data_IF_340274475090
#
_entry.id   IF_340274475090
#
_cell.length_a   1.000
_cell.length_b   1.000
_cell.length_c   1.000
_cell.angle_alpha   90.00
_cell.angle_beta   90.00
_cell.angle_gamma   90.00
#
_symmetry.space_group_name_H-M   'P 1'
#
loop_
_entity.id
_entity.type
_entity.pdbx_description
1 polymer ?
#
# COMPACT_ATOMS: atom_id res chain seq x y z
N UNK A 1 -5.80 -20.68 -29.27
CA UNK A 1 -5.60 -19.31 -29.04
C UNK A 1 -5.07 -19.32 -27.57
N UNK A 2 -3.66 -18.57 -27.96
CA UNK A 2 -2.67 -18.64 -27.05
C UNK A 2 -3.11 -18.05 -25.18
N UNK A 3 -3.59 -18.68 -24.51
CA UNK A 3 -3.76 -17.85 -23.07
C UNK A 3 -2.87 -16.73 -23.02
N UNK A 4 -3.41 -15.58 -22.83
CA UNK A 4 -2.17 -14.23 -22.54
C UNK A 4 -1.82 -14.89 -20.85
N UNK A 5 -0.71 -14.73 -20.54
CA UNK A 5 0.20 -14.36 -19.55
C UNK A 5 -0.37 -13.86 -18.53
N UNK A 6 -0.55 -13.95 -17.86
CA UNK A 6 -0.95 -13.49 -16.67
C UNK A 6 -0.05 -13.54 -15.06
N UNK A 7 0.04 -12.22 -14.34
CA UNK A 7 0.49 -12.45 -12.77
C UNK A 7 -0.74 -12.05 -11.81
N UNK A 8 -0.83 -12.43 -10.98
CA UNK A 8 -1.52 -12.26 -9.44
C UNK A 8 -1.34 -11.19 -9.19
N UNK A 9 -1.89 -10.36 -9.11
CA UNK A 9 -1.88 -8.97 -8.07
C UNK A 9 -2.93 -9.22 -7.10
N UNK A 10 -3.46 -8.00 -6.39
CA UNK A 10 -4.27 -7.58 -5.52
C UNK A 10 -4.81 -6.07 -6.22
N UNK A 11 -6.19 -5.82 -5.73
CA UNK A 11 -6.39 -5.08 -5.86
C UNK A 11 -7.31 -4.38 -4.40
N UNK A 12 -6.66 -3.31 -4.15
CA UNK A 12 -6.74 -2.56 -2.91
C UNK A 12 -7.72 -1.12 -3.07
N UNK A 13 -8.96 -1.59 -2.79
CA UNK A 13 -10.45 -0.98 -2.86
C UNK A 13 -11.11 0.15 -1.85
N UNK A 14 -10.93 1.39 -2.18
CA UNK A 14 -11.38 2.35 -1.80
C UNK A 14 -13.16 1.86 -1.13
N UNK A 15 -13.18 3.51 -0.24
CA UNK A 15 -14.35 3.47 0.76
C UNK A 15 -15.74 2.97 -0.40
N UNK A 16 -15.60 3.85 -1.29
CA UNK A 16 -16.78 3.85 -2.62
C UNK A 16 -17.06 2.18 -2.75
N UNK A 17 -16.02 1.26 -3.31
CA UNK A 17 -16.10 0.12 -4.06
C UNK A 17 -16.61 -0.67 -3.20
N UNK A 18 -15.94 -0.87 -1.60
CA UNK A 18 -16.49 -1.57 -0.22
C UNK A 18 -18.41 -1.07 -0.45
N UNK A 19 -18.54 0.23 -0.36
CA UNK A 19 -19.35 0.92 0.79
C UNK A 19 -20.70 0.55 -0.42
N UNK A 20 -20.30 1.28 -1.76
CA UNK A 20 -21.39 0.66 -3.04
C UNK A 20 -20.76 -0.12 -3.80
N UNK A 21 -20.01 -0.80 -4.13
CA UNK A 21 -19.97 -1.90 -4.84
C UNK A 21 -19.70 -3.52 -4.05
N UNK A 22 -19.82 -3.42 -2.81
CA UNK A 22 -19.64 -4.60 -2.40
C UNK A 22 -18.80 -5.40 -2.32
N UNK A 23 -17.55 -4.94 -2.64
CA UNK A 23 -16.34 -5.51 -2.95
C UNK A 23 -15.27 -5.83 -1.56
N UNK A 24 -14.82 -6.95 -1.63
CA UNK A 24 -13.93 -6.50 -0.29
C UNK A 24 -12.59 -5.59 -0.66
N UNK A 25 -12.13 -5.63 0.50
CA UNK A 25 -11.05 -4.36 0.68
C UNK A 25 -9.85 -4.74 0.20
N UNK A 26 -9.30 -6.66 0.32
CA UNK A 26 -7.74 -7.00 -0.30
C UNK A 26 -9.00 -8.18 -1.83
N UNK A 27 -8.60 -7.84 -2.87
CA UNK A 27 -9.59 -8.40 -3.72
C UNK A 27 -7.90 -8.97 -5.00
N UNK A 28 -7.76 -10.29 -4.96
CA UNK A 28 -7.05 -11.27 -5.80
C UNK A 28 -7.55 -10.52 -7.85
N UNK A 29 -6.77 -10.02 -7.83
CA UNK A 29 -6.86 -10.02 -9.51
C UNK A 29 -5.85 -10.66 -10.49
N UNK A 30 -5.87 -10.93 -11.90
CA UNK A 30 -4.82 -11.58 -12.64
C UNK A 30 -5.17 -10.55 -13.60
N UNK A 31 -3.63 -10.14 -14.08
CA UNK A 31 -3.08 -8.67 -14.21
C UNK A 31 -2.41 -9.73 -16.03
N UNK A 32 -2.78 -9.16 -16.75
CA UNK A 32 -2.33 -9.17 -18.41
C UNK A 32 -0.53 -8.61 -18.13
N UNK A 33 0.36 -9.45 -18.72
CA UNK A 33 1.65 -8.96 -18.84
C UNK A 33 1.83 -7.57 -19.74
N UNK A 34 0.72 -7.36 -20.78
CA UNK A 34 0.98 -6.53 -21.06
C UNK A 34 -0.33 -5.16 -20.85
N UNK A 35 -0.56 -5.11 -19.25
CA UNK A 35 -1.04 -4.26 -18.76
C UNK A 35 -0.25 -2.90 -18.33
N UNK A 36 -0.82 -1.92 -18.94
CA UNK A 36 -0.34 -0.65 -18.42
C UNK A 36 0.60 -0.50 -17.33
N UNK A 37 0.15 -1.58 -16.27
CA UNK A 37 0.98 -1.55 -14.82
C UNK A 37 2.33 -1.80 -15.08
N UNK A 38 2.82 -2.44 -16.60
CA UNK A 38 4.09 -2.64 -17.07
C UNK A 38 5.01 -1.39 -17.64
N UNK A 39 4.03 -0.51 -18.01
CA UNK A 39 4.40 1.06 -18.44
C UNK A 39 4.94 1.82 -17.45
N UNK A 40 6.19 2.58 -17.88
CA UNK A 40 7.07 3.43 -16.72
C UNK A 40 6.24 4.37 -16.56
N UNK A 41 5.57 5.06 -17.97
CA UNK A 41 4.91 6.42 -18.04
C UNK A 41 3.77 6.34 -16.69
N UNK A 42 3.20 5.25 -16.42
CA UNK A 42 1.94 4.92 -15.91
C UNK A 42 1.78 3.71 -14.42
N UNK A 43 2.50 3.61 -14.30
CA UNK A 43 2.95 3.05 -13.17
C UNK A 43 3.67 4.17 -12.03
N UNK A 44 3.28 3.42 -10.39
CA UNK A 44 3.80 4.21 -9.22
C UNK A 44 4.60 2.78 -8.87
N UNK A 45 5.49 3.07 -8.13
CA UNK A 45 6.30 2.55 -6.90
C UNK A 45 5.71 2.97 -5.66
N UNK A 46 6.24 1.85 -4.60
CA UNK A 46 6.84 2.32 -3.35
C UNK A 46 7.52 2.45 -3.08
N UNK A 47 7.73 3.39 -2.22
CA UNK A 47 9.89 3.47 -1.40
C UNK A 47 9.70 2.42 -0.40
N UNK A 48 8.58 2.41 0.12
CA UNK A 48 8.71 1.50 1.52
C UNK A 48 8.63 0.02 1.29
N UNK A 49 7.77 -0.45 0.24
CA UNK A 49 8.07 -1.86 0.07
C UNK A 49 9.64 -2.26 -0.77
N UNK A 50 10.22 -1.34 -1.72
CA UNK A 50 11.21 -1.37 -1.72
C UNK A 50 12.46 -1.52 -0.56
N UNK A 51 12.57 -1.13 0.27
CA UNK A 51 13.32 -0.99 1.53
C UNK A 51 12.84 -2.58 2.37
N UNK A 52 11.55 -2.99 2.01
CA UNK A 52 11.34 -4.29 2.61
C UNK A 52 11.78 -5.66 1.50
N UNK A 53 12.54 -4.76 0.82
CA UNK A 53 12.82 -6.39 -0.40
C UNK A 53 11.71 -6.76 -0.83
N UNK A 54 10.51 -6.10 -0.89
CA UNK A 54 9.35 -6.58 -1.85
C UNK A 54 8.64 -5.39 -2.77
N UNK A 55 9.47 -4.95 -3.87
CA UNK A 55 8.81 -4.22 -4.88
C UNK A 55 7.73 -4.54 -5.35
N UNK A 56 6.62 -3.22 -5.67
CA UNK A 56 5.93 -3.16 -6.27
C UNK A 56 5.23 -2.34 -7.37
N UNK A 57 5.00 -2.72 -8.16
CA UNK A 57 4.16 -1.75 -9.14
C UNK A 57 2.69 -1.44 -8.83
N UNK A 58 2.23 -0.26 -8.71
CA UNK A 58 1.07 0.09 -8.64
C UNK A 58 0.57 1.18 -9.41
N UNK A 59 -1.09 0.93 -9.56
CA UNK A 59 -1.52 1.92 -10.49
C UNK A 59 -3.23 2.01 -10.34
N UNK A 60 -3.06 3.37 -10.10
CA UNK A 60 -5.45 3.72 -9.48
C UNK A 60 -5.58 2.88 -10.80
N UNK A 61 -6.91 2.50 -9.96
CA UNK A 61 -8.18 2.11 -11.25
C UNK A 61 -8.60 3.30 -11.80
N UNK A 62 -9.82 3.18 -12.52
CA UNK A 62 -11.00 3.62 -12.92
C UNK A 62 -12.08 4.31 -11.75
N UNK A 63 -12.29 5.95 -11.80
CA UNK A 63 -13.34 5.92 -10.50
C UNK A 63 -14.65 5.09 -11.05
N UNK A 64 -15.07 4.20 -10.13
CA UNK A 64 -16.39 4.13 -10.31
C UNK A 64 -17.45 5.58 -10.82
N UNK A 65 -18.57 4.90 -11.75
CA UNK A 65 -19.31 5.72 -11.85
C UNK A 65 -20.97 5.47 -10.74
N UNK A 66 -20.79 4.58 -10.21
CA UNK A 66 -21.87 4.31 -9.06
C UNK A 66 -21.45 5.22 -7.76
N UNK A 67 -20.74 5.60 -7.64
CA UNK A 67 -20.10 6.61 -6.63
C UNK A 67 -19.15 7.55 -6.83
N UNK A 68 -19.14 7.92 -8.27
CA UNK A 68 -18.34 9.24 -8.52
C UNK A 68 -18.57 10.58 -8.17
N UNK A 69 -19.92 11.03 -9.07
CA UNK A 69 -20.55 11.86 -8.14
C UNK A 69 -21.56 12.29 -6.89
N UNK A 70 -20.82 11.27 -6.01
CA UNK A 70 -21.39 10.42 -4.41
C UNK A 70 -20.74 11.54 -3.57
N UNK A 71 -21.98 12.54 -2.60
CA UNK A 71 -20.62 13.46 -1.67
C UNK A 71 -20.83 12.35 -0.37
N UNK A 72 -19.64 12.34 0.11
CA UNK A 72 -19.36 11.74 1.83
C UNK A 72 -19.99 10.23 2.00
N UNK A 73 -18.86 9.48 2.31
CA UNK A 73 -19.01 7.88 2.29
C UNK A 73 -19.43 7.67 3.97
N UNK A 74 -19.76 6.68 4.85
CA UNK A 74 -20.36 6.37 6.21
C UNK A 74 -18.67 6.33 6.64
N UNK A 75 -17.99 6.71 6.71
CA UNK A 75 -16.81 7.10 7.05
C UNK A 75 -16.60 8.24 7.78
N UNK A 76 -17.31 9.60 7.16
CA UNK A 76 -16.72 10.95 6.92
C UNK A 76 -16.06 11.06 6.19
N UNK A 77 -15.49 10.34 5.57
CA UNK A 77 -14.54 10.69 4.21
C UNK A 77 -14.90 10.64 2.69
N UNK A 78 -14.38 11.11 1.91
CA UNK A 78 -14.83 11.07 0.68
C UNK A 78 -14.55 9.22 -0.32
N UNK A 79 -15.54 8.98 -1.08
CA UNK A 79 -15.40 7.55 -1.12
C UNK A 79 -14.30 7.58 -2.31
N UNK A 80 -13.55 8.14 -2.72
CA UNK A 80 -12.29 7.78 -2.81
C UNK A 80 -11.19 7.70 -2.03
N UNK A 81 -11.52 7.97 -1.13
CA UNK A 81 -10.71 7.51 0.31
C UNK A 81 -9.95 6.21 0.31
N UNK A 82 -9.07 6.04 0.50
CA UNK A 82 -8.25 5.18 0.41
C UNK A 82 -6.64 5.28 1.19
N UNK A 83 -6.96 5.23 2.47
CA UNK A 83 -5.20 5.58 2.86
C UNK A 83 -4.50 4.29 3.51
N UNK A 84 -4.46 3.10 2.83
CA UNK A 84 -3.67 2.43 2.38
C UNK A 84 -2.75 2.50 1.39
N UNK A 85 -3.44 3.63 0.26
CA UNK A 85 -2.95 4.30 -1.14
C UNK A 85 -1.81 4.97 -0.29
N UNK A 86 -2.26 5.95 0.24
CA UNK A 86 -1.57 7.38 0.68
C UNK A 86 -0.31 6.74 1.41
N UNK A 87 -0.93 5.92 2.42
CA UNK A 87 0.57 5.54 3.34
C UNK A 87 1.43 4.48 2.97
N UNK A 88 0.78 3.71 1.91
CA UNK A 88 1.74 2.98 0.75
C UNK A 88 2.86 3.58 0.06
N UNK A 89 2.80 4.81 -0.51
CA UNK A 89 3.49 5.80 -1.08
C UNK A 89 3.93 6.90 -0.90
N UNK A 90 4.33 6.81 0.78
CA UNK A 90 4.64 8.06 1.30
C UNK A 90 6.37 8.03 0.48
N UNK A 91 6.98 9.16 0.48
CA UNK A 91 8.51 9.01 -0.09
C UNK A 91 9.56 8.58 1.14
N UNK A 92 10.23 7.69 1.08
CA UNK A 92 11.66 7.41 1.74
C UNK A 92 12.67 8.14 0.73
N UNK A 93 12.58 9.38 0.15
CA UNK A 93 13.65 10.03 -0.65
C UNK A 93 13.90 11.49 0.12
N UNK A 94 15.27 11.15 1.39
CA UNK A 94 15.31 12.31 2.05
C UNK A 94 15.48 14.02 1.41
N UNK A 95 15.89 13.69 -0.07
CA UNK A 95 15.62 14.77 -0.51
C UNK A 95 14.65 15.17 -1.47
N UNK A 96 13.76 15.04 -1.48
CA UNK A 96 12.52 14.80 -2.23
C UNK A 96 12.06 16.44 -1.45
N UNK A 97 12.10 17.02 -3.14
CA UNK A 97 11.53 18.44 -2.92
C UNK A 97 9.93 18.65 -2.95
N UNK A 98 9.76 19.71 -1.77
CA UNK A 98 8.15 19.95 -1.60
C UNK A 98 7.92 20.84 -3.28
N UNK A 99 7.36 20.37 -4.44
CA UNK A 99 6.77 20.52 -5.55
C UNK A 99 5.41 20.36 -5.98
N UNK A 100 4.15 20.20 -4.75
CA UNK A 100 2.82 20.22 -5.16
C UNK A 100 2.58 20.51 -7.06
N UNK A 101 3.10 21.49 -7.46
CA UNK A 101 2.61 22.18 -8.45
C UNK A 101 2.94 21.50 -9.69
N UNK A 102 4.38 21.20 -10.46
CA UNK A 102 5.26 21.07 -11.28
C UNK A 102 5.41 19.01 -10.84
N UNK A 103 5.52 18.75 -10.09
CA UNK A 103 6.14 17.14 -9.26
C UNK A 103 4.81 16.59 -8.78
N UNK A 104 3.96 17.70 -8.15
CA UNK A 104 3.15 17.03 -7.26
C UNK A 104 3.48 16.00 -5.80
N UNK A 105 4.40 16.28 -5.44
CA UNK A 105 5.23 16.25 -4.55
C UNK A 105 5.43 16.85 -2.99
N UNK A 106 5.05 16.61 -1.84
CA UNK A 106 5.36 17.21 -0.77
C UNK A 106 6.44 16.34 0.06
N UNK A 107 7.21 16.08 -0.30
CA UNK A 107 8.65 15.72 0.29
C UNK A 107 8.49 14.68 0.78
N UNK A 108 9.83 14.30 1.67
CA UNK A 108 9.91 12.92 2.30
C UNK A 108 8.63 12.86 3.42
N UNK A 109 8.23 11.74 3.46
CA UNK A 109 7.27 11.06 4.13
C UNK A 109 6.09 11.48 4.31
N UNK A 110 5.33 12.38 2.98
CA UNK A 110 4.43 12.76 2.30
C UNK A 110 4.31 11.44 1.25
N UNK A 111 3.25 11.51 0.94
CA UNK A 111 2.39 10.45 -0.40
C UNK A 111 2.56 11.61 -1.51
N UNK A 112 2.80 11.30 -2.70
CA UNK A 112 2.27 12.15 -3.93
C UNK A 112 0.79 12.68 -3.94
N UNK A 113 0.82 13.83 -4.60
CA UNK A 113 -0.33 14.36 -4.63
C UNK A 113 -1.94 13.58 -5.28
N UNK A 114 -1.42 12.50 -6.36
CA UNK A 114 -2.36 11.73 -6.59
C UNK A 114 -2.42 10.32 -5.65
N UNK A 115 -1.72 9.96 -4.77
CA UNK A 115 -2.34 9.19 -3.47
C UNK A 115 -2.68 10.24 -2.71
N UNK A 116 -2.59 11.20 -2.05
CA UNK A 116 -2.67 11.80 -0.94
C UNK A 116 -4.35 12.53 -0.98
N UNK A 117 -5.39 12.99 -2.38
CA UNK A 117 -6.66 13.70 -2.39
C UNK A 117 -7.13 12.70 -2.44
N UNK A 118 -7.12 11.97 -3.75
CA UNK A 118 -8.12 11.07 -4.71
C UNK A 118 -7.57 9.76 -5.22
N UNK A 119 -7.23 9.15 -3.99
CA UNK A 119 -6.24 7.93 -4.27
C UNK A 119 -7.16 6.73 -4.72
N UNK A 120 -8.14 6.89 -4.60
CA UNK A 120 -9.29 5.84 -5.22
C UNK A 120 -8.70 4.07 -5.05
N UNK A 121 -9.59 3.18 -5.62
CA UNK A 121 -9.00 1.83 -5.69
C UNK A 121 -7.31 1.62 -6.25
N UNK A 122 -6.82 1.04 -5.94
CA UNK A 122 -5.43 0.91 -7.15
C UNK A 122 -5.51 -0.95 -6.91
N UNK A 123 -4.71 -1.25 -8.06
CA UNK A 123 -4.18 -2.16 -8.37
C UNK A 123 -2.23 -2.42 -7.72
N UNK A 124 -2.15 -3.62 -7.56
CA UNK A 124 -0.78 -3.69 -7.27
C UNK A 124 -0.22 -4.93 -7.47
N UNK A 125 1.22 -5.13 -8.22
CA UNK A 125 1.80 -6.57 -8.97
C UNK A 125 3.36 -6.02 -8.10
N UNK A 126 3.87 -7.25 -8.18
CA UNK A 126 5.52 -7.39 -8.02
C UNK A 126 6.04 -6.81 -9.04
N UNK A 127 7.07 -6.38 -8.87
CA UNK A 127 8.09 -5.68 -10.14
C UNK A 127 8.55 -7.16 -10.58
N UNK A 128 9.15 -8.33 -9.45
CA UNK A 128 9.31 -9.44 -9.83
C UNK A 128 8.44 -10.68 -10.55
N UNK A 129 7.35 -10.25 -10.99
CA UNK A 129 6.00 -10.90 -11.31
C UNK A 129 5.34 -12.16 -10.54
N UNK A 130 6.05 -12.23 -9.05
CA UNK A 130 5.82 -13.44 -8.50
C UNK A 130 4.87 -12.98 -8.00
N UNK A 131 3.59 -14.24 -7.62
CA UNK A 131 2.37 -13.89 -6.81
C UNK A 131 2.19 -12.84 -6.16
N UNK A 132 1.23 -11.83 -5.76
CA UNK A 132 0.51 -11.19 -4.61
C UNK A 132 -0.52 -11.64 -4.00
N UNK A 133 -0.23 -11.95 -3.06
CA UNK A 133 -1.72 -12.61 -2.16
C UNK A 133 -2.22 -11.84 -1.61
N UNK A 134 -3.77 -11.56 -1.49
CA UNK A 134 -4.44 -10.51 -0.69
C UNK A 134 -3.65 -10.36 0.85
N UNK A 135 -3.57 -11.33 1.17
CA UNK A 135 -3.31 -11.19 2.87
C UNK A 135 -1.60 -10.61 3.40
N UNK A 136 -1.04 -10.65 2.52
CA UNK A 136 0.66 -9.96 1.70
C UNK A 136 0.25 -8.64 1.79
N UNK A 137 -0.62 -8.39 0.75
CA UNK A 137 -1.08 -6.40 0.85
C UNK A 137 -1.10 -6.04 1.69
N UNK A 138 -2.45 -7.04 2.38
CA UNK A 138 -2.67 -6.10 3.44
C UNK A 138 -1.60 -6.32 4.66
N UNK A 139 -0.94 -6.59 4.63
CA UNK A 139 0.19 -7.01 5.62
C UNK A 139 1.53 -5.58 5.64
N UNK A 140 1.29 -5.88 3.95
CA UNK A 140 2.23 -4.25 3.82
C UNK A 140 1.47 -3.10 3.96
N UNK A 141 0.28 -2.94 3.55
CA UNK A 141 -0.51 -1.61 3.92
C UNK A 141 -0.38 -1.34 5.19
N UNK A 142 -0.79 -2.57 6.13
CA UNK A 142 -0.54 -2.37 7.64
C UNK A 142 0.14 -2.03 8.26
N UNK A 143 1.65 -2.47 7.59
CA UNK A 143 2.49 -2.18 8.37
C UNK A 143 3.27 -0.86 7.54
N UNK A 144 2.98 -0.25 6.66
CA UNK A 144 3.18 1.37 6.38
C UNK A 144 2.12 2.41 7.49
N UNK A 145 0.76 1.76 7.68
CA UNK A 145 -0.12 2.14 8.59
C UNK A 145 0.49 2.58 10.22
N UNK A 146 0.32 1.34 10.53
CA UNK A 146 0.75 1.04 12.17
C UNK A 146 2.41 0.96 12.52
N UNK A 147 3.35 1.16 11.40
CA UNK A 147 4.93 0.98 12.06
C UNK A 147 5.55 2.57 10.80
N UNK A 148 5.32 2.24 9.70
CA UNK A 148 6.25 3.42 8.59
C UNK A 148 5.26 4.68 9.05
N UNK A 149 4.10 5.04 9.32
CA UNK A 149 3.68 6.64 8.92
C UNK A 149 4.21 6.77 10.76
N UNK A 150 4.27 6.65 11.76
CA UNK A 150 4.73 7.03 12.89
C UNK A 150 5.64 7.29 13.13
N UNK A 151 6.93 6.51 12.12
CA UNK A 151 8.29 7.12 12.12
C UNK A 151 8.10 8.31 11.46
N UNK A 152 7.30 8.33 10.25
CA UNK A 152 7.37 9.68 9.59
C UNK A 152 6.85 11.23 10.39
N UNK A 153 5.45 10.83 10.96
CA UNK A 153 4.97 11.92 12.35
C UNK A 153 5.80 12.20 13.17
N UNK A 154 6.73 10.98 13.75
CA UNK A 154 8.09 11.39 14.93
C UNK A 154 9.13 12.27 13.92
N UNK A 155 9.46 11.91 12.82
CA UNK A 155 10.13 12.99 12.14
C UNK A 155 9.79 14.61 12.28
N UNK A 156 8.54 14.68 12.00
CA UNK A 156 7.29 15.98 11.44
C UNK A 156 7.11 16.10 12.99
N UNK A 157 7.79 15.90 13.77
CA UNK A 157 7.64 15.96 15.92
C UNK A 157 5.93 15.96 15.98
N UNK A 158 5.18 15.39 15.66
CA UNK A 158 3.75 14.72 15.87
C UNK A 158 4.04 14.51 17.26
N UNK A 159 4.59 14.31 18.31
CA UNK A 159 5.12 13.34 19.71
C UNK A 159 5.88 14.45 20.00
N UNK A 160 5.76 15.67 20.33
CA UNK A 160 6.53 16.72 21.14
C UNK A 160 5.95 16.09 22.45
N UNK A 161 6.59 16.54 23.81
CA UNK A 161 8.60 17.17 23.68
C UNK A 161 9.15 16.19 23.54
N UNK A 162 9.13 15.44 22.48
CA UNK A 162 10.59 14.40 22.25
C UNK A 162 10.79 14.79 20.57
N UNK A 163 12.08 15.08 20.73
CA UNK A 163 12.91 15.28 19.94
C UNK A 163 12.58 14.89 18.59
N UNK A 164 12.44 15.16 17.28
CA UNK A 164 12.06 14.93 16.11
C UNK A 164 13.58 14.34 15.69
N UNK A 165 12.51 12.30 15.30
CA UNK A 165 13.55 11.80 14.68
C UNK A 165 14.24 12.05 13.77
N UNK A 166 15.54 11.71 13.33
CA UNK A 166 16.30 12.24 11.94
C UNK A 166 15.83 11.18 10.82
N UNK A 167 15.37 12.04 9.74
CA UNK A 167 15.10 10.97 8.56
C UNK A 167 16.17 9.89 8.23
N UNK A 168 17.15 9.77 8.49
CA UNK A 168 18.20 8.82 8.60
C UNK A 168 17.86 7.78 9.41
N UNK A 169 17.29 8.41 10.48
CA UNK A 169 16.67 7.37 11.73
C UNK A 169 15.57 6.63 11.23
N UNK A 170 14.61 7.47 10.45
CA UNK A 170 13.30 6.64 9.67
C UNK A 170 13.24 5.59 9.07
N UNK A 171 14.44 6.07 7.77
CA UNK A 171 14.92 5.00 6.74
C UNK A 171 15.33 3.78 7.18
N UNK A 172 16.09 3.74 8.47
CA UNK A 172 16.78 2.67 8.85
C UNK A 172 16.17 1.81 9.65
N UNK A 173 14.82 2.36 10.36
CA UNK A 173 14.09 1.30 10.82
C UNK A 173 12.94 1.21 9.54
N UNK A 174 12.49 1.39 8.80
CA UNK A 174 11.78 0.67 7.49
C UNK A 174 12.62 -0.29 6.77
N UNK A 175 12.92 -1.47 7.28
CA UNK A 175 13.39 -2.42 6.45
C UNK A 175 13.12 -3.90 6.62
N UNK A 176 13.34 -4.50 6.27
CA UNK A 176 12.84 -6.37 5.93
C UNK A 176 12.56 -6.63 7.56
N UNK A 177 13.78 -6.56 8.11
CA UNK A 177 14.07 -7.42 9.74
C UNK A 177 12.70 -6.43 10.68
N UNK A 178 12.25 -5.55 10.51
CA UNK A 178 11.42 -4.72 11.13
C UNK A 178 10.15 -5.12 10.68
N UNK A 179 9.81 -5.22 9.12
CA UNK A 179 8.28 -5.71 8.81
C UNK A 179 8.57 -7.41 9.23
N UNK A 180 9.40 -8.05 9.43
CA UNK A 180 9.38 -9.65 9.68
C UNK A 180 9.34 -9.52 11.24
N UNK A 181 9.58 -8.72 12.09
CA UNK A 181 9.17 -8.10 13.52
C UNK A 181 7.39 -8.35 13.43
N UNK A 182 6.88 -7.17 13.07
CA UNK A 182 5.53 -6.39 12.63
C UNK A 182 4.49 -8.29 12.09
N UNK A 183 5.17 -8.94 10.83
CA UNK A 183 4.28 -9.88 10.36
C UNK A 183 4.05 -10.71 11.48
N UNK A 184 5.22 -11.41 12.35
CA UNK A 184 5.13 -12.70 13.19
C UNK A 184 4.36 -12.05 14.54
N UNK A 185 4.81 -10.55 14.98
CA UNK A 185 4.37 -10.11 16.24
C UNK A 185 2.76 -9.61 16.54
N UNK A 186 2.43 -8.81 15.01
CA UNK A 186 0.97 -8.05 15.78
C UNK A 186 0.48 -8.72 14.34
N UNK A 187 0.73 -8.91 13.14
CA UNK A 187 -0.08 -9.22 11.78
C UNK A 187 -0.58 -10.80 12.39
N UNK A 188 0.30 -12.09 12.48
CA UNK A 188 -0.02 -13.54 12.35
C UNK A 188 -0.93 -13.52 13.28
N UNK A 189 -0.67 -12.99 14.97
CA UNK A 189 -2.07 -13.12 15.76
C UNK A 189 -3.04 -12.88 15.34
N UNK A 190 -3.06 -11.37 15.17
CA UNK A 190 -4.43 -11.10 14.74
C UNK A 190 -5.14 -11.75 13.89
N UNK A 191 -4.81 -12.07 12.72
CA UNK A 191 -5.24 -12.96 11.75
C UNK A 191 -5.76 -14.57 12.48
N UNK A 192 -5.06 -14.74 13.63
CA UNK A 192 -5.41 -16.00 13.69
C UNK A 192 -6.91 -16.15 15.23
N UNK A 193 -6.77 -15.19 15.29
CA UNK A 193 -7.99 -14.51 16.40
C UNK A 193 -9.28 -13.72 15.20
N UNK A 194 -9.26 -13.60 14.50
CA UNK A 194 -9.85 -13.69 13.12
C UNK A 194 -11.00 -15.04 12.62
N UNK A 195 -10.17 -16.25 13.32
CA UNK A 195 -10.73 -17.74 12.75
C UNK A 195 -11.09 -18.24 11.43
N UNK A 196 -9.63 -17.77 10.35
CA UNK A 196 -9.78 -17.83 8.77
C UNK A 196 -8.81 -18.72 8.64
N UNK A 197 -9.78 -20.18 8.42
CA UNK A 197 -9.11 -21.64 8.19
C UNK A 197 -8.41 -21.03 6.82
N UNK A 198 -8.19 -20.20 5.93
CA UNK A 198 -7.67 -19.97 4.72
C UNK A 198 -6.09 -19.85 4.85
N UNK A 199 -6.11 -19.70 6.03
CA UNK A 199 -4.59 -18.90 6.59
C UNK A 199 -3.50 -19.43 7.29
N UNK A 200 -4.05 -21.21 8.02
CA UNK A 200 -3.33 -21.65 8.48
C UNK A 200 -2.01 -22.36 7.61
N UNK A 201 -2.60 -22.36 6.23
CA UNK A 201 -1.90 -23.13 5.00
C UNK A 201 -0.20 -21.74 4.83
N UNK A 202 -0.84 -20.31 4.98
CA UNK A 202 0.33 -19.09 4.22
C UNK A 202 1.24 -18.58 6.02
N UNK A 203 0.91 -18.77 6.72
CA UNK A 203 1.56 -18.70 8.20
C UNK A 203 2.75 -19.44 8.44
N UNK A 204 2.11 -21.05 7.97
CA UNK A 204 3.60 -22.28 7.89
C UNK A 204 5.06 -22.05 7.03
N UNK A 205 5.05 -20.77 6.48
CA UNK A 205 5.69 -20.29 5.12
C UNK A 205 6.76 -19.15 5.76
N UNK A 206 8.14 -19.65 5.81
CA UNK A 206 8.90 -18.67 6.11
C UNK A 206 8.53 -17.05 4.97
N UNK A 207 9.02 -16.29 5.56
CA UNK A 207 8.47 -14.86 5.00
C UNK A 207 9.60 -15.12 3.24
N UNK A 208 10.54 -15.74 3.58
CA UNK A 208 11.49 -16.21 2.60
C UNK A 208 10.99 -16.45 0.90
N UNK A 209 9.47 -17.59 1.60
CA UNK A 209 8.70 -17.85 0.78
C UNK A 209 7.87 -17.43 0.08
N UNK A 210 7.22 -16.96 1.10
CA UNK A 210 6.40 -15.90 1.22
C UNK A 210 6.47 -14.73 0.32
N UNK A 211 7.55 -13.67 0.17
CA UNK A 211 7.63 -12.55 -0.14
C UNK A 211 9.31 -13.09 -0.90
#
# INVERSE_FOLDING_TARGET
>A
MSTLKTVKGVRVNCIGDIEKCYRPKYEPVEIPFNDPIFSKNIRSTSDITARLGIPLFTRQCPQNPIWADSTGSSSGLGFASNQEAAFLHLSCNPNEAFDPIAGGTFGFGWAPQKWQYTPGSFVAVRQDKKPLDPVHMEALCRYCIDHAQPLFGHNCGEYAPDEPLSKQAVLSMICRPTFSIYWYKRFTPELHKKGSRNYASITSLPIVQCF
#
